data_IF_665532149754
#
_entry.id   IF_665532149754
#
_cell.length_a   1.000
_cell.length_b   1.000
_cell.length_c   1.000
_cell.angle_alpha   90.00
_cell.angle_beta   90.00
_cell.angle_gamma   90.00
#
_symmetry.space_group_name_H-M   'P 1'
#
loop_
_entity.id
_entity.type
_entity.pdbx_description
1 polymer ?
#
# COMPACT_ATOMS: atom_id res chain seq x y z
N UNK A 1 -21.67 4.81 -5.54
CA UNK A 1 -21.20 5.57 -4.25
C UNK A 1 -21.41 7.01 -4.76
N UNK A 2 -22.25 7.89 -3.73
CA UNK A 2 -22.78 9.13 -4.08
C UNK A 2 -22.11 9.26 -2.37
N UNK A 3 -21.01 10.49 -2.52
CA UNK A 3 -20.97 11.81 -1.31
C UNK A 3 -21.83 13.06 -1.45
N UNK A 4 -22.52 12.87 -0.41
CA UNK A 4 -24.00 13.83 -0.78
C UNK A 4 -23.33 15.05 0.44
N UNK A 5 -22.36 14.89 0.99
CA UNK A 5 -22.04 16.30 1.58
C UNK A 5 -20.92 17.10 0.99
N UNK A 6 -19.78 16.36 0.16
CA UNK A 6 -18.91 16.57 -0.67
C UNK A 6 -19.40 17.42 -2.13
N UNK A 7 -21.26 16.74 -2.33
CA UNK A 7 -21.67 17.47 -3.64
C UNK A 7 -21.97 18.70 -3.31
N UNK A 8 -22.22 18.80 -1.76
CA UNK A 8 -23.33 19.74 -1.20
C UNK A 8 -22.26 21.07 -1.17
N UNK A 9 -21.17 21.05 -0.73
CA UNK A 9 -20.15 21.54 -0.57
C UNK A 9 -19.37 22.11 -1.98
N UNK A 10 -19.00 21.17 -2.99
CA UNK A 10 -18.81 21.68 -4.24
C UNK A 10 -19.85 22.58 -5.25
N UNK A 11 -21.36 22.16 -4.72
CA UNK A 11 -22.33 23.03 -5.31
C UNK A 11 -22.42 24.87 -4.54
N UNK A 12 -22.68 24.27 -3.42
CA UNK A 12 -22.32 25.59 -2.48
C UNK A 12 -21.49 26.44 -3.09
N UNK A 13 -20.03 25.62 -3.18
CA UNK A 13 -18.57 26.77 -3.64
C UNK A 13 -18.88 27.44 -5.20
N UNK A 14 -19.53 26.45 -5.95
CA UNK A 14 -20.17 27.20 -7.34
C UNK A 14 -21.07 28.46 -6.90
N UNK A 15 -21.33 28.33 -5.68
CA UNK A 15 -22.82 29.67 -5.54
C UNK A 15 -23.93 29.28 -6.42
N UNK A 16 -24.24 28.00 -6.50
CA UNK A 16 -25.69 27.30 -6.71
C UNK A 16 -26.85 27.87 -5.99
N UNK A 17 -27.79 28.07 -6.11
CA UNK A 17 -29.07 28.27 -5.39
C UNK A 17 -29.27 26.83 -4.79
N UNK A 18 -30.08 27.35 -3.26
CA UNK A 18 -30.77 26.00 -2.23
C UNK A 18 -31.14 24.74 -3.23
N UNK A 19 -32.29 24.85 -3.83
CA UNK A 19 -33.33 24.71 -4.90
C UNK A 19 -32.55 24.02 -5.77
N UNK A 20 -31.41 24.54 -6.92
CA UNK A 20 -30.13 23.28 -7.30
C UNK A 20 -30.07 22.50 -6.86
N UNK A 21 -29.09 22.91 -5.71
CA UNK A 21 -28.49 21.71 -4.49
C UNK A 21 -29.28 20.27 -3.84
N UNK A 22 -30.59 20.73 -3.72
CA UNK A 22 -31.41 20.10 -3.27
C UNK A 22 -32.46 19.55 -4.25
N UNK A 23 -32.48 19.56 -5.38
CA UNK A 23 -33.05 18.97 -6.80
C UNK A 23 -31.72 17.80 -7.13
N UNK A 24 -30.71 17.91 -7.12
CA UNK A 24 -29.31 17.07 -7.20
C UNK A 24 -29.19 15.96 -6.36
N UNK A 25 -29.35 16.56 -5.14
CA UNK A 25 -29.79 15.56 -4.32
C UNK A 25 -30.81 14.75 -3.88
N UNK A 26 -31.88 14.87 -4.34
CA UNK A 26 -33.14 14.14 -4.91
C UNK A 26 -32.59 13.28 -5.29
N UNK A 27 -32.11 13.29 -6.90
CA UNK A 27 -31.74 12.61 -7.80
C UNK A 27 -30.77 11.61 -7.19
N UNK A 28 -29.55 11.75 -6.69
CA UNK A 28 -28.71 11.54 -6.15
C UNK A 28 -29.01 9.87 -5.38
N UNK A 29 -30.02 10.32 -4.12
CA UNK A 29 -30.29 9.73 -3.16
C UNK A 29 -31.56 8.79 -3.97
N UNK A 30 -32.73 9.01 -5.01
CA UNK A 30 -33.59 8.13 -5.71
C UNK A 30 -32.88 7.45 -6.29
N UNK A 31 -31.11 7.28 -6.64
CA UNK A 31 -30.49 5.80 -7.66
C UNK A 31 -30.09 5.53 -6.61
N UNK A 32 -30.14 5.13 -5.11
CA UNK A 32 -29.60 4.42 -4.11
C UNK A 32 -30.19 3.85 -3.49
N UNK A 33 -31.72 4.63 -2.93
CA UNK A 33 -32.25 4.28 -2.00
C UNK A 33 -33.76 4.06 -2.93
N UNK A 34 -34.31 2.94 -1.95
CA UNK A 34 -36.08 2.79 -2.61
C UNK A 34 -36.83 3.34 -1.23
N UNK A 35 -36.92 4.59 -1.48
CA UNK A 35 -37.92 5.42 -0.68
C UNK A 35 -38.88 6.48 -1.85
N UNK A 36 -40.00 6.83 -0.81
CA UNK A 36 -40.85 7.95 -1.40
C UNK A 36 -40.40 9.01 -1.30
N UNK A 37 -41.28 9.86 -2.58
CA UNK A 37 -40.80 10.85 -2.93
C UNK A 37 -40.59 12.25 -1.78
N UNK A 38 -41.73 12.18 -1.04
CA UNK A 38 -41.29 12.50 0.80
C UNK A 38 -40.37 12.26 0.98
N UNK A 39 -39.97 11.18 1.86
CA UNK A 39 -38.86 10.48 2.40
C UNK A 39 -37.20 10.99 1.94
N UNK A 40 -37.12 11.13 0.85
CA UNK A 40 -36.16 11.69 -0.25
C UNK A 40 -36.12 12.94 0.31
N UNK A 41 -37.16 13.63 -0.01
CA UNK A 41 -36.87 15.51 0.13
C UNK A 41 -36.86 15.52 1.13
N UNK A 42 -37.16 15.16 2.42
CA UNK A 42 -36.46 14.90 4.13
C UNK A 42 -35.28 14.90 4.15
N UNK A 43 -34.75 13.64 3.73
CA UNK A 43 -33.26 13.26 3.72
C UNK A 43 -32.57 14.13 2.86
N UNK A 44 -32.88 14.64 1.58
CA UNK A 44 -32.01 15.68 1.00
C UNK A 44 -31.81 16.95 1.96
N UNK A 45 -33.30 17.11 2.83
CA UNK A 45 -33.15 18.28 3.54
C UNK A 45 -32.43 18.51 4.74
N UNK A 46 -32.53 17.62 5.59
CA UNK A 46 -31.64 16.98 6.50
C UNK A 46 -30.10 16.87 6.11
N UNK A 47 -29.75 16.37 5.29
CA UNK A 47 -28.59 15.98 4.48
C UNK A 47 -27.79 17.43 4.43
N UNK A 48 -28.98 18.66 3.57
CA UNK A 48 -28.28 19.76 3.48
C UNK A 48 -28.27 20.61 4.75
N UNK A 49 -29.01 20.46 5.63
CA UNK A 49 -28.94 21.18 6.50
C UNK A 49 -27.68 20.95 7.83
N UNK A 50 -27.47 19.45 7.85
CA UNK A 50 -26.31 19.41 8.66
C UNK A 50 -25.10 19.86 8.00
N UNK A 51 -24.90 19.91 6.29
CA UNK A 51 -23.64 20.02 5.85
C UNK A 51 -23.76 21.61 5.95
N UNK A 52 -24.48 22.52 5.96
CA UNK A 52 -24.67 23.75 6.24
C UNK A 52 -24.13 24.28 7.40
N UNK A 53 -24.64 23.75 8.47
CA UNK A 53 -24.55 24.04 9.90
C UNK A 53 -22.72 23.45 10.21
N UNK A 54 -22.29 22.68 9.60
CA UNK A 54 -20.89 22.08 9.21
C UNK A 54 -20.04 23.21 8.87
N UNK A 55 -20.36 23.59 7.47
CA UNK A 55 -19.48 24.43 6.73
C UNK A 55 -19.38 25.72 7.62
N UNK A 56 -20.61 26.65 8.23
CA UNK A 56 -20.71 27.48 9.38
C UNK A 56 -19.54 27.32 10.34
N UNK A 57 -19.47 26.72 10.82
CA UNK A 57 -18.63 26.17 12.17
C UNK A 57 -17.08 26.13 11.38
N UNK A 58 -16.70 25.82 10.42
CA UNK A 58 -15.80 26.09 9.55
C UNK A 58 -14.41 27.36 9.37
N UNK A 59 -15.56 28.79 9.31
CA UNK A 59 -15.43 30.30 9.82
C UNK A 59 -15.50 30.41 11.29
N UNK A 60 -15.60 29.84 12.58
CA UNK A 60 -15.39 30.10 13.81
C UNK A 60 -14.62 30.37 14.08
N UNK A 61 -13.92 31.84 14.62
CA UNK A 61 -12.70 32.20 15.12
C UNK A 61 -11.93 31.56 16.51
N UNK A 62 -12.81 30.31 17.01
CA UNK A 62 -12.19 30.14 18.32
C UNK A 62 -11.84 28.60 17.52
N UNK A 63 -12.21 27.89 16.73
CA UNK A 63 -12.00 26.87 16.29
C UNK A 63 -11.92 26.22 14.54
N UNK A 64 -11.82 27.63 13.62
CA UNK A 64 -11.74 27.57 12.81
C UNK A 64 -10.19 26.64 11.70
N UNK A 65 -8.84 27.47 12.41
CA UNK A 65 -8.14 26.14 12.56
C UNK A 65 -8.01 24.93 12.72
N UNK A 66 -8.49 24.20 13.66
CA UNK A 66 -9.31 22.54 13.80
C UNK A 66 -9.98 22.48 12.97
N UNK A 67 -11.30 22.94 12.51
CA UNK A 67 -12.17 22.83 11.70
C UNK A 67 -11.43 21.96 10.70
N UNK A 68 -10.68 23.27 9.94
CA UNK A 68 -9.79 23.34 8.69
C UNK A 68 -8.77 22.55 8.52
N UNK A 69 -8.79 21.78 7.65
CA UNK A 69 -7.06 21.22 7.05
C UNK A 69 -6.43 22.16 6.46
N UNK A 70 -4.58 22.74 6.58
CA UNK A 70 -4.46 23.04 5.40
C UNK A 70 -4.50 22.27 3.86
N UNK A 71 -4.94 23.41 2.84
CA UNK A 71 -5.28 22.74 1.38
C UNK A 71 -4.33 23.25 0.34
N UNK A 72 -3.80 22.30 0.14
CA UNK A 72 -2.05 22.43 -0.91
C UNK A 72 -3.01 22.59 -2.35
N UNK A 73 -3.88 22.29 -2.69
CA UNK A 73 -4.69 22.62 -3.96
C UNK A 73 -4.36 21.68 -4.61
N UNK A 74 -3.73 19.89 -4.66
CA UNK A 74 -2.96 18.85 -5.31
C UNK A 74 -3.82 17.58 -4.34
N UNK A 75 -4.51 17.47 -5.93
CA UNK A 75 -5.24 15.63 -5.10
C UNK A 75 -4.27 14.68 -5.74
N UNK A 76 -4.20 13.52 -5.31
CA UNK A 76 -3.94 11.86 -4.64
C UNK A 76 -3.82 11.93 -6.16
N UNK A 77 -4.15 12.21 -7.32
CA UNK A 77 -4.07 11.84 -9.09
C UNK A 77 -3.11 12.78 -9.08
N UNK A 78 -3.03 13.93 -8.78
CA UNK A 78 -1.88 14.96 -9.77
C UNK A 78 -0.60 14.66 -9.21
N UNK A 79 -0.71 13.76 -7.76
CA UNK A 79 0.82 13.84 -7.14
C UNK A 79 1.12 12.79 -7.59
N UNK A 80 0.07 11.60 -7.87
CA UNK A 80 0.18 10.18 -8.24
C UNK A 80 0.49 8.92 -6.93
N UNK A 81 -0.48 9.76 -5.78
CA UNK A 81 -0.01 9.05 -4.42
C UNK A 81 -0.71 7.81 -4.64
N UNK A 82 -0.31 6.76 -3.97
CA UNK A 82 -0.72 5.63 -4.26
C UNK A 82 -0.22 4.36 -5.56
N UNK A 83 0.43 5.10 -6.26
CA UNK A 83 1.17 4.43 -7.48
C UNK A 83 2.93 4.13 -7.39
N UNK A 84 3.47 4.14 -6.23
CA UNK A 84 4.37 4.10 -6.06
C UNK A 84 6.18 3.99 -7.05
N UNK A 85 5.27 6.05 -7.69
CA UNK A 85 6.31 6.86 -8.20
C UNK A 85 6.57 7.97 -7.48
N UNK A 86 7.42 9.02 -8.19
CA UNK A 86 8.08 9.88 -8.06
C UNK A 86 7.69 10.58 -6.86
N UNK A 87 5.74 11.21 -7.14
CA UNK A 87 4.98 12.07 -6.10
C UNK A 87 4.72 11.28 -4.81
N UNK A 88 4.09 10.08 -5.76
CA UNK A 88 4.26 9.14 -4.48
C UNK A 88 5.40 9.03 -2.87
N UNK A 89 6.17 8.83 -3.56
CA UNK A 89 7.31 8.85 -2.72
C UNK A 89 7.94 10.68 -1.93
N UNK A 90 7.23 11.45 -3.06
CA UNK A 90 7.68 12.80 -2.28
C UNK A 90 6.61 12.96 -1.35
N UNK A 91 5.28 12.45 -0.97
CA UNK A 91 4.18 12.83 0.19
C UNK A 91 4.82 11.80 0.86
N UNK A 92 4.94 10.47 0.77
CA UNK A 92 5.29 9.07 1.89
C UNK A 92 6.86 9.61 2.66
N UNK A 93 7.47 10.89 1.99
CA UNK A 93 8.60 11.71 3.23
C UNK A 93 7.99 12.82 3.52
N UNK A 94 7.04 13.07 3.50
CA UNK A 94 6.16 14.27 4.26
C UNK A 94 5.39 13.80 5.18
N UNK A 95 4.82 12.65 5.48
CA UNK A 95 4.00 11.53 6.41
C UNK A 95 4.98 11.39 6.77
N UNK A 96 5.92 10.50 6.60
CA UNK A 96 7.21 10.40 7.49
C UNK A 96 7.63 11.70 8.56
N UNK A 97 8.19 12.60 7.75
CA UNK A 97 8.64 13.54 8.58
C UNK A 97 7.54 14.26 9.93
N UNK A 98 6.12 13.92 9.56
CA UNK A 98 5.03 14.38 10.47
C UNK A 98 4.84 13.59 11.18
N UNK A 99 5.11 11.97 11.49
CA UNK A 99 5.30 11.43 11.97
C UNK A 99 6.28 10.66 13.21
N UNK A 100 7.51 11.46 12.93
CA UNK A 100 8.52 11.76 13.61
C UNK A 100 8.24 12.38 14.96
N UNK A 101 7.90 11.73 15.90
CA UNK A 101 7.91 12.68 17.35
C UNK A 101 9.13 12.15 18.09
N UNK A 102 10.28 12.13 17.56
CA UNK A 102 11.54 12.01 18.69
C UNK A 102 12.10 10.80 19.28
N UNK A 103 10.62 9.71 19.21
CA UNK A 103 11.02 8.53 19.46
C UNK A 103 11.97 8.01 19.13
N UNK A 104 12.83 6.81 19.87
CA UNK A 104 13.50 5.96 19.49
C UNK A 104 13.40 4.65 19.23
N UNK A 105 13.29 4.79 17.99
CA UNK A 105 12.29 3.60 16.95
C UNK A 105 13.68 2.36 16.60
N UNK A 106 13.80 1.43 15.74
CA UNK A 106 14.72 0.61 15.82
C UNK A 106 14.25 0.77 13.80
N UNK A 107 12.88 0.83 13.64
CA UNK A 107 12.75 0.85 11.90
C UNK A 107 11.67 2.15 11.92
N UNK A 108 11.72 3.31 11.79
CA UNK A 108 11.05 4.61 12.05
C UNK A 108 10.20 4.79 10.49
N UNK A 109 9.02 5.69 10.33
CA UNK A 109 8.69 5.73 9.15
C UNK A 109 9.39 6.35 7.92
N UNK A 110 10.66 7.11 8.66
CA UNK A 110 11.84 7.67 7.99
C UNK A 110 12.48 6.52 7.48
N UNK A 111 12.80 5.45 7.98
CA UNK A 111 13.27 4.46 6.97
C UNK A 111 12.60 3.89 5.53
N UNK A 112 11.93 4.24 5.68
CA UNK A 112 10.79 3.65 4.53
C UNK A 112 11.05 2.56 3.92
N UNK A 113 11.10 1.69 5.27
CA UNK A 113 11.20 0.02 5.09
C UNK A 113 10.03 -0.51 4.99
N UNK A 114 9.47 -1.57 4.52
CA UNK A 114 8.42 -2.14 4.67
C UNK A 114 7.73 -2.92 5.81
N UNK A 115 7.95 -2.30 7.29
CA UNK A 115 7.57 -2.44 8.12
C UNK A 115 8.22 -1.38 9.18
N UNK A 116 7.58 -1.05 10.13
CA UNK A 116 7.88 -0.54 11.26
C UNK A 116 8.42 -1.11 12.65
N UNK A 117 9.77 -0.84 13.68
CA UNK A 117 9.54 -1.97 14.29
C UNK A 117 10.39 -1.32 15.69
N UNK A 118 9.91 -1.71 16.85
CA UNK A 118 9.77 -0.87 18.55
C UNK A 118 10.93 -2.10 19.07
N UNK A 119 11.56 -1.06 20.08
CA UNK A 119 12.40 -2.04 21.32
C UNK A 119 11.12 -2.75 21.97
N UNK A 120 11.03 -3.72 22.32
CA UNK A 120 10.66 -4.23 23.42
C UNK A 120 11.27 -4.62 24.69
N UNK A 121 10.74 -5.85 25.54
CA UNK A 121 11.58 -5.60 26.72
C UNK A 121 12.83 -6.72 26.37
N UNK A 122 12.61 -7.60 25.83
CA UNK A 122 13.44 -8.37 25.33
C UNK A 122 13.34 -9.16 23.98
N UNK A 123 12.58 -8.51 23.38
CA UNK A 123 12.49 -8.51 21.96
C UNK A 123 12.23 -7.28 21.17
N UNK A 124 12.12 -7.50 19.66
CA UNK A 124 11.70 -6.16 19.05
C UNK A 124 9.85 -6.30 18.10
N UNK A 125 9.40 -5.80 18.70
CA UNK A 125 7.86 -5.75 17.83
C UNK A 125 7.70 -5.07 16.30
N UNK A 126 6.91 -6.04 15.50
CA UNK A 126 7.53 -5.37 14.21
C UNK A 126 6.51 -5.62 13.38
N UNK A 127 5.61 -4.52 12.82
CA UNK A 127 4.13 -4.05 12.85
C UNK A 127 3.88 -3.48 11.25
N UNK A 128 3.39 -4.43 10.71
CA UNK A 128 2.57 -3.92 9.12
C UNK A 128 1.46 -3.47 9.04
N UNK A 129 0.85 -2.53 8.08
CA UNK A 129 -0.74 -2.41 7.82
C UNK A 129 -0.96 -2.41 6.42
N UNK A 130 -1.35 -2.97 5.65
CA UNK A 130 -1.72 -2.95 4.22
C UNK A 130 -3.05 -2.32 4.07
N UNK A 131 -3.33 -1.55 3.47
CA UNK A 131 -5.12 -1.37 2.50
C UNK A 131 -4.99 -2.15 1.41
N UNK A 132 -6.47 -2.61 1.23
CA UNK A 132 -7.11 -3.43 0.40
C UNK A 132 -6.75 -2.54 -0.84
N UNK A 133 -6.57 -3.74 -2.32
CA UNK A 133 -6.04 -2.95 -3.00
C UNK A 133 -7.43 -2.78 -3.66
N UNK A 134 -7.31 -1.38 -4.03
CA UNK A 134 -8.70 -0.37 -4.47
C UNK A 134 -9.22 -1.13 -5.50
N UNK A 135 -9.01 -1.41 -6.20
CA UNK A 135 -9.73 -2.50 -7.59
C UNK A 135 -10.74 -4.11 -7.26
N UNK A 136 -10.11 -4.09 -6.25
CA UNK A 136 -10.51 -5.52 -5.54
C UNK A 136 -11.48 -5.46 -4.59
N UNK A 137 -12.54 -3.90 -4.00
CA UNK A 137 -13.47 -3.97 -3.33
C UNK A 137 -14.82 -5.10 -3.61
N UNK A 138 -14.85 -5.11 -4.67
CA UNK A 138 -16.30 -5.71 -5.52
C UNK A 138 -15.76 -7.30 -5.63
N UNK A 139 -14.39 -7.60 -5.08
CA UNK A 139 -14.36 -9.16 -4.92
C UNK A 139 -13.56 -9.44 -3.66
N UNK A 140 -14.60 -9.29 -2.58
CA UNK A 140 -14.30 -9.55 -1.32
C UNK A 140 -13.20 -10.65 -0.63
N UNK A 141 -13.32 -12.16 -1.09
CA UNK A 141 -12.69 -12.75 -0.92
C UNK A 141 -11.33 -12.59 -1.46
N UNK A 142 -11.29 -12.31 -2.76
CA UNK A 142 -9.53 -12.08 -2.93
C UNK A 142 -9.07 -10.74 -2.73
N UNK A 143 -9.79 -9.85 -2.25
CA UNK A 143 -9.29 -8.64 -1.06
C UNK A 143 -8.35 -8.94 -0.13
N UNK A 144 -9.10 -10.01 1.03
CA UNK A 144 -9.29 -10.40 2.04
C UNK A 144 -7.74 -11.17 1.80
N UNK A 145 -8.29 -12.19 1.31
CA UNK A 145 -6.74 -13.16 0.80
C UNK A 145 -5.81 -12.11 0.53
N UNK A 146 -5.42 -11.34 -0.45
CA UNK A 146 -4.44 -11.03 -1.10
C UNK A 146 -3.57 -9.42 0.21
N UNK A 147 -4.33 -9.06 0.83
CA UNK A 147 -3.80 -7.79 1.99
C UNK A 147 -3.71 -8.33 3.11
N UNK A 148 -4.30 -10.08 3.61
CA UNK A 148 -3.22 -10.29 4.58
C UNK A 148 -2.10 -11.21 4.65
N UNK A 149 -1.99 -11.84 3.00
CA UNK A 149 -0.62 -12.02 2.45
C UNK A 149 0.22 -11.20 2.55
N UNK A 150 -0.39 -9.81 2.13
CA UNK A 150 0.58 -8.58 1.54
C UNK A 150 1.16 -8.22 3.09
N UNK A 151 0.17 -7.91 4.31
CA UNK A 151 0.75 -7.23 5.51
C UNK A 151 1.56 -8.75 5.87
N UNK A 152 1.38 -9.79 5.89
CA UNK A 152 2.29 -10.93 6.61
C UNK A 152 3.37 -10.81 6.03
N UNK A 153 3.69 -10.82 4.90
CA UNK A 153 4.62 -10.87 4.16
C UNK A 153 5.45 -9.61 4.81
N UNK A 154 5.43 -8.11 4.97
CA UNK A 154 6.18 -7.01 4.95
C UNK A 154 6.67 -7.49 6.60
N UNK A 155 5.94 -8.13 7.64
CA UNK A 155 6.40 -8.94 9.34
C UNK A 155 7.46 -10.06 8.43
N UNK A 156 7.01 -11.10 8.32
CA UNK A 156 8.05 -12.05 7.72
C UNK A 156 9.70 -11.48 7.08
N UNK A 157 9.26 -10.50 5.91
CA UNK A 157 10.60 -10.01 5.21
C UNK A 157 11.63 -9.39 6.26
N UNK A 158 11.46 -8.79 7.36
CA UNK A 158 11.63 -8.05 8.41
C UNK A 158 12.87 -9.32 9.44
N UNK A 159 12.58 -10.46 9.17
CA UNK A 159 13.22 -11.56 9.88
C UNK A 159 12.12 -12.06 11.46
N UNK A 160 10.59 -10.67 11.70
CA UNK A 160 9.72 -11.18 12.10
C UNK A 160 8.61 -12.30 12.34
N UNK A 161 8.45 -13.04 13.47
CA UNK A 161 7.70 -14.73 13.19
C UNK A 161 6.16 -13.34 13.52
N UNK A 162 5.13 -13.19 12.87
CA UNK A 162 4.18 -12.72 12.95
C UNK A 162 3.27 -14.02 14.22
N UNK A 163 2.54 -12.98 15.46
CA UNK A 163 1.75 -13.63 16.35
C UNK A 163 -0.04 -13.06 16.14
N UNK A 164 0.03 -12.53 15.26
CA UNK A 164 -1.46 -11.79 15.45
C UNK A 164 -1.79 -10.82 14.03
N UNK A 165 -2.63 -10.79 13.97
CA UNK A 165 -3.33 -9.97 12.89
C UNK A 165 -4.58 -9.33 13.79
N UNK A 166 -4.75 -7.83 13.10
CA UNK A 166 -5.99 -7.16 12.98
C UNK A 166 -6.40 -6.57 11.97
N UNK A 167 -8.07 -6.34 11.85
CA UNK A 167 -8.23 -5.53 10.49
C UNK A 167 -9.31 -4.45 10.51
N UNK A 168 -9.32 -3.85 9.92
CA UNK A 168 -10.47 -2.17 10.16
C UNK A 168 -11.18 -2.55 8.32
N UNK A 169 -12.53 -2.86 8.79
CA UNK A 169 -13.53 -2.94 7.89
C UNK A 169 -14.39 -1.65 7.94
N UNK A 170 -14.57 -0.95 6.70
CA UNK A 170 -15.46 0.17 6.16
C UNK A 170 -16.42 -0.32 5.14
N UNK A 171 -17.80 -0.36 5.50
CA UNK A 171 -19.14 -0.58 4.41
C UNK A 171 -19.78 0.14 4.38
N UNK A 172 -19.85 0.97 2.73
CA UNK A 172 -20.32 2.29 2.82
C UNK A 172 -21.92 1.59 3.27
N UNK A 173 -23.28 2.53 3.09
CA UNK A 173 -24.16 2.50 3.99
C UNK A 173 -25.31 1.45 3.57
N UNK A 174 -25.18 1.51 1.84
CA UNK A 174 -26.24 0.80 0.99
C UNK A 174 -25.48 -1.02 0.96
N UNK A 175 -24.37 -1.14 1.57
CA UNK A 175 -23.07 -2.26 1.17
C UNK A 175 -24.02 -3.33 1.57
N UNK A 176 -24.10 -4.41 0.78
CA UNK A 176 -24.37 -5.53 1.81
C UNK A 176 -23.22 -5.92 2.44
N UNK A 177 -23.52 -6.97 3.42
CA UNK A 177 -22.47 -6.97 4.80
C UNK A 177 -22.11 -8.02 4.32
N UNK A 178 -22.73 -9.19 3.66
CA UNK A 178 -21.88 -10.25 2.84
C UNK A 178 -20.60 -10.11 2.30
N UNK A 179 -20.20 -8.83 1.98
CA UNK A 179 -19.06 -8.01 1.31
C UNK A 179 -18.22 -8.13 2.71
N UNK A 180 -18.45 -8.19 3.89
CA UNK A 180 -18.01 -8.33 5.09
C UNK A 180 -17.57 -9.90 5.31
N UNK A 181 -18.82 -11.01 5.49
CA UNK A 181 -17.89 -11.76 5.60
C UNK A 181 -17.01 -12.61 4.47
N UNK A 182 -17.32 -12.39 3.46
CA UNK A 182 -16.68 -13.02 2.42
C UNK A 182 -15.07 -12.30 2.12
N UNK A 183 -14.66 -10.77 2.87
CA UNK A 183 -13.69 -10.42 2.68
C UNK A 183 -12.91 -11.48 4.43
N UNK A 184 -13.80 -11.67 5.22
CA UNK A 184 -13.41 -12.48 6.32
C UNK A 184 -13.01 -13.42 6.12
N UNK A 185 -13.28 -13.93 5.02
CA UNK A 185 -13.09 -15.70 4.25
C UNK A 185 -11.93 -15.40 3.95
N UNK A 186 -11.74 -14.66 3.05
CA UNK A 186 -10.14 -14.39 2.67
C UNK A 186 -9.21 -14.25 3.86
N UNK A 187 -9.61 -13.73 4.58
CA UNK A 187 -8.06 -13.34 5.65
C UNK A 187 -8.30 -14.86 6.58
N UNK A 188 -9.16 -15.47 7.18
CA UNK A 188 -9.15 -16.63 7.61
C UNK A 188 -8.41 -17.75 6.92
N UNK A 189 -8.68 -17.75 5.41
CA UNK A 189 -7.66 -18.57 4.59
C UNK A 189 -6.36 -18.54 5.16
N UNK A 190 -5.95 -17.39 4.87
CA UNK A 190 -4.53 -16.79 4.84
C UNK A 190 -4.17 -17.57 6.92
N UNK A 191 -5.15 -16.76 7.49
CA UNK A 191 -4.75 -17.29 9.01
C UNK A 191 -4.92 -18.39 9.46
N UNK A 192 -5.56 -19.69 8.65
CA UNK A 192 -5.95 -21.20 8.98
C UNK A 192 -4.71 -22.01 8.39
N UNK A 193 -4.31 -21.23 7.41
CA UNK A 193 -2.75 -21.92 6.59
C UNK A 193 -1.71 -21.72 7.10
N UNK A 194 -1.49 -20.22 7.76
CA UNK A 194 -0.45 -20.00 8.69
C UNK A 194 -0.39 -20.13 10.31
N UNK A 195 -1.69 -20.28 10.92
CA UNK A 195 -1.64 -20.44 12.17
C UNK A 195 -1.56 -19.21 13.01
N UNK A 196 -1.87 -18.01 12.75
CA UNK A 196 -1.72 -16.78 12.79
C UNK A 196 -3.17 -16.43 13.05
N UNK A 197 -3.30 -15.90 14.29
CA UNK A 197 -4.62 -15.21 14.69
C UNK A 197 -5.01 -13.90 14.37
N UNK A 198 -6.07 -14.09 13.52
CA UNK A 198 -7.21 -12.34 14.01
C UNK A 198 -7.37 -11.90 15.30
N UNK A 199 -6.92 -11.15 16.10
CA UNK A 199 -7.42 -10.95 17.85
C UNK A 199 -7.91 -9.94 17.99
N UNK A 200 -7.60 -8.86 16.89
CA UNK A 200 -9.07 -7.58 16.62
C UNK A 200 -9.23 -6.71 15.51
N UNK A 201 -10.14 -6.12 16.11
CA UNK A 201 -10.78 -5.33 14.77
C UNK A 201 -12.06 -4.34 14.74
N UNK A 202 -11.93 -3.60 13.86
CA UNK A 202 -13.33 -2.70 13.80
C UNK A 202 -13.82 -2.46 12.85
N UNK A 203 -15.65 -2.52 12.66
CA UNK A 203 -16.17 -2.47 11.71
C UNK A 203 -16.90 -1.04 11.94
N UNK A 204 -16.94 -0.23 10.52
CA UNK A 204 -17.60 1.35 10.43
C UNK A 204 -18.52 1.24 8.89
N UNK A 205 -19.27 2.49 8.84
CA UNK A 205 -20.00 2.82 7.88
C UNK A 205 -18.49 4.15 7.20
N UNK A 206 -18.42 3.78 5.74
CA UNK A 206 -17.88 4.78 5.20
C UNK A 206 -18.84 5.91 5.22
N UNK A 207 -18.37 7.37 5.46
CA UNK A 207 -18.91 8.61 5.69
C UNK A 207 -20.19 8.55 6.35
N UNK A 208 -20.49 7.31 7.32
CA UNK A 208 -21.82 7.17 8.13
C UNK A 208 -23.20 7.20 7.08
N UNK A 209 -24.12 8.11 7.17
CA UNK A 209 -25.13 8.50 6.43
C UNK A 209 -25.53 9.37 5.23
N UNK A 210 -24.23 10.15 5.22
CA UNK A 210 -23.87 11.35 4.37
C UNK A 210 -22.82 10.50 3.11
N UNK A 211 -22.45 9.41 3.33
CA UNK A 211 -21.99 8.82 1.99
C UNK A 211 -23.02 7.31 1.55
N UNK A 212 -23.91 7.38 0.67
CA UNK A 212 -24.91 6.27 0.08
C UNK A 212 -24.41 5.42 -0.99
N UNK A 213 -24.05 4.17 -1.61
CA UNK A 213 -23.72 3.16 -2.28
C UNK A 213 -23.40 2.20 -1.08
N UNK A 214 -22.20 1.35 -2.45
CA UNK A 214 -21.97 -0.52 -1.77
C UNK A 214 -20.60 -0.29 -1.98
N UNK A 215 -20.20 0.75 -1.79
CA UNK A 215 -18.46 0.51 -1.61
C UNK A 215 -17.70 0.20 -0.14
N UNK A 216 -16.37 -0.40 -0.36
CA UNK A 216 -16.24 -1.41 0.74
C UNK A 216 -14.44 -0.84 0.40
N UNK A 217 -13.93 -0.48 2.04
CA UNK A 217 -12.38 -0.45 2.06
C UNK A 217 -12.10 -0.61 3.40
N UNK A 218 -11.16 -1.34 3.55
CA UNK A 218 -10.39 -2.22 4.55
C UNK A 218 -9.05 -2.06 4.75
N UNK A 219 -8.51 -2.37 5.79
CA UNK A 219 -7.11 -2.70 5.69
C UNK A 219 -6.78 -3.79 6.80
N UNK A 220 -5.90 -4.22 6.81
CA UNK A 220 -4.95 -5.33 7.34
C UNK A 220 -3.94 -5.06 8.04
N UNK A 221 -3.58 -5.15 9.65
CA UNK A 221 -2.59 -5.35 10.38
C UNK A 221 -1.70 -6.61 10.97
N UNK A 222 -0.44 -6.56 10.96
CA UNK A 222 0.26 -7.90 11.27
C UNK A 222 0.89 -7.25 12.84
N UNK A 223 1.27 -8.05 13.61
CA UNK A 223 2.27 -8.08 14.44
C UNK A 223 3.05 -9.49 14.55
N UNK A 224 4.47 -9.06 14.75
CA UNK A 224 5.49 -9.70 14.57
C UNK A 224 6.46 -9.24 15.65
N UNK A 225 7.78 -10.69 16.14
CA UNK A 225 8.48 -10.73 17.00
C UNK A 225 9.56 -10.73 16.40
N UNK A 226 10.55 -10.46 16.37
CA UNK A 226 12.37 -10.44 16.51
C UNK A 226 13.03 -10.78 18.06
N UNK A 227 13.72 -12.19 18.30
CA UNK A 227 14.08 -12.04 19.91
C UNK A 227 15.56 -11.18 19.81
N UNK A 228 15.75 -10.70 18.36
CA UNK A 228 17.23 -10.21 18.94
C UNK A 228 17.30 -9.04 17.46
N UNK A 229 17.78 -7.60 18.33
CA UNK A 229 17.86 -6.34 17.63
C UNK A 229 18.31 -6.18 16.35
N UNK A 230 19.45 -7.29 16.48
CA UNK A 230 20.69 -7.03 15.21
C UNK A 230 20.09 -8.14 13.66
N UNK A 231 19.07 -9.04 14.21
CA UNK A 231 18.51 -9.74 13.09
C UNK A 231 17.45 -9.32 12.27
N UNK A 232 17.56 -7.43 12.76
CA UNK A 232 16.10 -7.40 11.80
C UNK A 232 16.65 -7.21 10.47
N UNK A 233 16.33 -7.25 9.01
CA UNK A 233 16.52 -7.11 8.00
C UNK A 233 15.90 -6.35 7.52
N UNK A 234 16.69 -4.55 7.61
CA UNK A 234 16.38 -3.45 7.18
C UNK A 234 17.15 -3.43 5.96
N UNK A 235 16.28 -2.89 4.99
CA UNK A 235 16.65 -2.64 3.30
C UNK A 235 18.21 -1.04 3.51
N UNK A 236 18.78 -0.86 4.43
CA UNK A 236 19.93 -0.22 4.89
C UNK A 236 20.73 -1.19 4.68
N UNK A 237 20.68 -2.62 5.03
CA UNK A 237 21.90 -3.58 5.09
C UNK A 237 22.53 -3.87 4.36
N UNK A 238 21.92 -3.83 2.84
CA UNK A 238 22.35 -4.10 2.05
C UNK A 238 23.89 -3.88 1.67
N UNK A 239 24.80 -4.50 0.79
CA UNK A 239 26.17 -4.40 0.42
C UNK A 239 26.68 -4.63 -0.60
N UNK A 240 27.78 -3.86 -1.30
CA UNK A 240 28.32 -4.20 -2.03
C UNK A 240 28.97 -5.66 -2.32
N UNK A 241 28.86 -6.73 -3.55
CA UNK A 241 29.21 -7.60 -3.59
C UNK A 241 27.93 -8.90 -2.69
N UNK A 242 26.90 -8.31 -2.31
CA UNK A 242 25.49 -9.40 -1.85
C UNK A 242 25.09 -9.42 -3.76
N UNK A 243 24.91 -11.12 -3.56
CA UNK A 243 23.95 -11.77 -4.53
C UNK A 243 22.77 -11.39 -4.19
N UNK A 244 21.90 -11.56 -4.97
CA UNK A 244 20.51 -10.96 -5.21
C UNK A 244 19.58 -12.46 -5.50
N UNK A 245 19.42 -12.89 -4.22
CA UNK A 245 18.10 -14.06 -4.67
C UNK A 245 16.84 -14.01 -4.64
N UNK A 246 15.98 -14.63 -5.64
CA UNK A 246 14.78 -13.65 -6.15
C UNK A 246 13.77 -15.80 -6.08
N UNK A 247 12.93 -15.54 -5.80
CA UNK A 247 11.91 -16.74 -5.39
C UNK A 247 10.71 -16.40 -6.81
N UNK A 248 10.09 -17.60 -7.51
CA UNK A 248 9.19 -17.43 -8.42
C UNK A 248 8.21 -16.37 -7.78
N UNK A 249 7.74 -15.61 -8.85
CA UNK A 249 6.30 -14.65 -8.09
C UNK A 249 4.91 -15.13 -9.20
N UNK A 250 3.93 -14.92 -8.78
CA UNK A 250 2.93 -15.34 -9.03
C UNK A 250 1.88 -14.63 -8.89
N UNK A 251 2.37 -13.44 -8.56
CA UNK A 251 1.28 -12.02 -8.30
C UNK A 251 0.24 -11.81 -6.98
N UNK A 252 -0.21 -10.79 -6.74
CA UNK A 252 -0.98 -10.45 -5.50
C UNK A 252 -2.24 -9.59 -6.20
N UNK A 253 -2.80 -8.36 -5.23
CA UNK A 253 -3.99 -7.97 -5.45
C UNK A 253 -3.93 -7.34 -7.19
N UNK A 254 -2.91 -6.76 -7.15
CA UNK A 254 -2.40 -6.02 -8.66
C UNK A 254 -2.54 -7.33 -9.74
N UNK A 255 -1.86 -8.57 -9.48
CA UNK A 255 -2.14 -9.43 -11.07
C UNK A 255 -3.77 -9.74 -11.17
N UNK A 256 -4.53 -10.23 -9.76
CA UNK A 256 -5.87 -10.48 -9.47
C UNK A 256 -6.55 -9.71 -10.42
N UNK A 257 -6.70 -8.61 -9.59
CA UNK A 257 -6.72 -7.20 -10.47
C UNK A 257 -6.92 -7.20 -12.22
N UNK A 258 -5.88 -7.15 -12.52
CA UNK A 258 -5.66 -7.57 -14.53
C UNK A 258 -6.54 -8.56 -14.84
N UNK A 259 -5.84 -9.63 -14.24
CA UNK A 259 -6.73 -10.83 -14.78
C UNK A 259 -8.63 -10.96 -14.82
N UNK A 260 -8.79 -10.67 -13.64
CA UNK A 260 -10.35 -9.91 -13.33
C UNK A 260 -10.86 -9.04 -14.39
N UNK A 261 -10.29 -8.01 -14.50
CA UNK A 261 -10.93 -6.92 -15.24
C UNK A 261 -10.53 -7.23 -17.07
N UNK A 262 -9.23 -8.27 -17.06
CA UNK A 262 -8.92 -8.73 -18.45
C UNK A 262 -9.53 -10.00 -18.75
N UNK A 263 -10.65 -10.23 -18.15
CA UNK A 263 -11.06 -11.37 -18.80
C UNK A 263 -10.07 -12.77 -18.42
N UNK A 264 -9.44 -13.25 -17.37
CA UNK A 264 -7.94 -13.98 -17.63
C UNK A 264 -8.20 -14.70 -16.09
N UNK A 265 -9.37 -15.63 -15.61
CA UNK A 265 -9.88 -16.33 -15.11
C UNK A 265 -8.89 -17.24 -14.30
N UNK A 266 -8.35 -18.32 -15.43
CA UNK A 266 -7.15 -18.89 -14.98
C UNK A 266 -5.83 -18.25 -13.86
N UNK A 267 -5.27 -16.99 -14.68
CA UNK A 267 -4.54 -16.19 -13.38
C UNK A 267 -5.06 -16.17 -12.40
N UNK A 268 -6.43 -16.23 -12.25
CA UNK A 268 -6.80 -15.56 -10.41
C UNK A 268 -6.22 -17.01 -9.24
N UNK A 269 -5.98 -18.10 -10.37
CA UNK A 269 -6.24 -19.21 -9.10
C UNK A 269 -4.73 -19.47 -9.26
N UNK A 270 -3.55 -18.74 -10.02
CA UNK A 270 -2.21 -18.58 -9.70
C UNK A 270 -2.06 -17.58 -8.64
N UNK A 271 -2.83 -16.34 -8.43
CA UNK A 271 -2.62 -15.69 -7.41
C UNK A 271 -2.56 -16.01 -5.99
N UNK A 272 -3.90 -17.40 -5.94
CA UNK A 272 -4.10 -17.94 -4.91
C UNK A 272 -3.44 -18.81 -4.24
N UNK A 273 -2.25 -18.45 -3.67
CA UNK A 273 -0.67 -19.07 -3.39
C UNK A 273 -0.15 -18.18 -1.81
N UNK A 274 0.27 -19.49 -1.13
CA UNK A 274 1.18 -18.92 0.00
C UNK A 274 2.83 -19.20 -0.43
N UNK A 275 3.16 -19.30 -1.22
CA UNK A 275 4.88 -19.77 -1.91
C UNK A 275 5.82 -18.73 -1.41
N UNK A 276 5.27 -17.41 -0.95
CA UNK A 276 6.08 -16.31 -0.20
C UNK A 276 6.12 -16.42 0.83
N UNK A 277 5.20 -16.65 2.01
CA UNK A 277 5.31 -16.91 3.00
C UNK A 277 5.72 -18.41 3.57
N UNK A 278 5.58 -19.56 2.75
CA UNK A 278 6.64 -20.45 3.10
C UNK A 278 7.76 -19.98 2.90
N UNK A 279 8.41 -19.40 2.10
CA UNK A 279 9.76 -18.92 2.19
C UNK A 279 10.46 -18.72 2.94
N UNK A 280 9.87 -17.53 3.61
CA UNK A 280 10.07 -16.99 4.59
C UNK A 280 10.49 -17.80 6.03
N UNK A 281 9.14 -18.76 6.11
CA UNK A 281 9.14 -19.85 6.84
C UNK A 281 9.99 -20.69 7.04
N UNK A 282 10.47 -21.48 5.76
CA UNK A 282 11.22 -22.05 5.48
C UNK A 282 13.46 -21.29 6.16
N UNK A 283 13.22 -19.87 5.69
CA UNK A 283 14.68 -19.53 6.17
C UNK A 283 14.86 -18.98 7.91
N UNK A 284 13.07 -19.05 8.24
CA UNK A 284 13.25 -18.72 9.80
C UNK A 284 13.91 -20.04 10.29
N UNK A 285 12.99 -21.18 10.21
CA UNK A 285 12.92 -22.43 10.74
C UNK A 285 14.76 -22.85 10.26
N UNK A 286 15.46 -22.68 9.37
CA UNK A 286 16.84 -22.82 8.53
C UNK A 286 17.66 -21.93 9.51
N UNK A 287 17.09 -20.62 10.19
CA UNK A 287 17.82 -19.90 11.10
C UNK A 287 18.87 -18.87 10.16
N UNK A 288 18.29 -18.75 8.47
CA UNK A 288 19.05 -18.41 7.13
C UNK A 288 19.07 -17.04 7.69
N UNK A 289 18.01 -16.33 8.41
CA UNK A 289 17.71 -14.99 8.50
C UNK A 289 19.04 -14.09 8.63
N UNK A 290 20.34 -14.84 9.67
CA UNK A 290 21.21 -14.45 10.09
C UNK A 290 22.15 -14.66 9.27
N UNK A 291 22.40 -15.05 7.88
CA UNK A 291 23.32 -15.60 6.69
C UNK A 291 22.65 -14.62 5.43
N UNK A 292 21.36 -13.35 5.76
CA UNK A 292 20.94 -12.81 4.87
C UNK A 292 21.58 -10.95 5.17
N UNK A 293 21.96 -10.28 4.39
CA UNK A 293 21.72 -8.72 5.24
C UNK A 293 20.44 -8.21 5.02
N UNK A 294 19.33 -8.48 4.09
CA UNK A 294 18.16 -8.01 4.23
C UNK A 294 17.13 -8.98 3.31
N UNK A 295 15.78 -9.18 3.18
CA UNK A 295 14.97 -9.30 2.35
C UNK A 295 14.30 -8.24 1.82
N UNK A 296 13.50 -8.47 0.67
CA UNK A 296 12.24 -7.55 0.91
C UNK A 296 11.32 -8.25 -0.32
N UNK A 297 10.38 -7.70 -0.45
CA UNK A 297 9.23 -8.23 -1.78
C UNK A 297 9.43 -7.22 -3.07
N UNK A 298 9.49 -8.10 -3.99
CA UNK A 298 8.88 -7.15 -5.58
C UNK A 298 7.52 -7.03 -5.69
N UNK A 299 6.82 -5.77 -5.38
CA UNK A 299 5.32 -5.23 -5.01
C UNK A 299 4.88 -4.17 -5.67
N UNK A 300 4.18 -3.12 -5.41
CA UNK A 300 3.82 -1.74 -5.91
C UNK A 300 4.89 -1.31 -6.42
N UNK A 301 4.98 -0.53 -7.70
CA UNK A 301 5.94 0.14 -8.39
C UNK A 301 7.17 -0.82 -8.92
N UNK A 302 6.93 -2.49 -8.71
CA UNK A 302 7.43 -3.08 -9.28
C UNK A 302 9.25 -2.80 -8.78
N UNK A 303 10.05 -4.10 -9.74
CA UNK A 303 11.59 -4.09 -9.11
C UNK A 303 11.67 -2.58 -9.42
N UNK A 304 11.52 -2.03 -10.56
CA UNK A 304 11.85 -0.27 -10.88
C UNK A 304 11.73 0.23 -9.87
N UNK A 305 10.68 0.07 -8.65
CA UNK A 305 10.44 1.13 -7.48
C UNK A 305 11.91 0.87 -6.45
N UNK A 306 10.99 -0.55 -6.10
CA UNK A 306 12.04 -1.76 -4.96
C UNK A 306 14.01 -1.38 -5.11
N UNK A 307 14.22 -1.71 -6.61
CA UNK A 307 16.16 -1.63 -6.37
C UNK A 307 16.14 0.06 -6.52
N UNK A 308 15.33 0.77 -7.35
CA UNK A 308 15.61 2.41 -7.33
C UNK A 308 15.69 3.15 -5.36
N UNK A 309 15.23 2.46 -4.73
CA UNK A 309 14.71 2.66 -3.13
C UNK A 309 16.08 1.66 -2.75
N UNK A 310 16.25 0.73 -2.95
CA UNK A 310 17.49 0.14 -2.27
C UNK A 310 18.82 0.81 -2.39
N UNK A 311 18.49 1.19 -4.16
CA UNK A 311 19.98 1.95 -4.32
C UNK A 311 20.29 3.40 -3.76
N UNK A 312 19.35 3.95 -3.35
CA UNK A 312 19.05 5.28 -2.39
C UNK A 312 19.21 5.43 -1.09
N UNK A 313 18.69 4.07 -0.49
CA UNK A 313 18.35 3.40 0.79
C UNK A 313 20.00 3.23 1.22
N UNK A 314 21.02 2.07 0.62
CA UNK A 314 21.68 1.46 1.24
C UNK A 314 23.27 2.33 0.15
N UNK A 315 22.90 3.43 -0.53
CA UNK A 315 23.73 3.62 -1.23
C UNK A 315 25.05 2.68 -1.94
N UNK A 316 23.85 2.22 -2.66
CA UNK A 316 25.16 0.45 -3.58
C UNK A 316 24.01 0.90 -5.17
N UNK A 317 24.39 0.19 -6.15
CA UNK A 317 23.89 -0.27 -6.83
C UNK A 317 23.62 -1.40 -7.28
N UNK A 318 22.84 -1.62 -8.47
CA UNK A 318 21.75 -3.37 -8.29
C UNK A 318 22.18 -3.41 -10.01
N UNK A 319 22.98 -4.76 -10.25
CA UNK A 319 22.73 -5.26 -11.65
C UNK A 319 21.84 -6.39 -11.52
N UNK A 320 20.56 -6.66 -12.47
CA UNK A 320 19.85 -7.28 -12.61
C UNK A 320 19.72 -8.03 -13.97
N UNK A 321 20.13 -9.34 -13.76
CA UNK A 321 20.03 -10.52 -15.28
C UNK A 321 18.91 -10.75 -15.41
N UNK A 322 18.25 -10.28 -16.79
CA UNK A 322 16.92 -10.13 -17.66
C UNK A 322 16.11 -11.58 -17.38
N UNK A 323 17.31 -12.63 -18.25
CA UNK A 323 17.09 -13.88 -18.77
C UNK A 323 17.00 -14.58 -17.72
N UNK A 324 17.59 -14.59 -16.59
CA UNK A 324 17.34 -15.03 -14.96
C UNK A 324 16.32 -14.50 -14.54
N UNK A 325 16.04 -13.67 -14.12
CA UNK A 325 14.72 -13.18 -14.11
C UNK A 325 13.37 -13.44 -14.32
N UNK A 326 13.54 -13.46 -15.79
CA UNK A 326 12.12 -13.49 -16.41
C UNK A 326 11.33 -15.31 -16.07
N UNK A 327 12.29 -16.12 -15.98
CA UNK A 327 12.26 -17.53 -15.83
C UNK A 327 11.66 -17.83 -14.13
N UNK A 328 11.75 -16.54 -13.31
CA UNK A 328 11.26 -17.05 -12.42
C UNK A 328 9.52 -15.73 -12.21
N UNK A 329 9.12 -15.55 -12.97
CA UNK A 329 7.47 -14.93 -13.23
C UNK A 329 6.91 -16.03 -13.66
N UNK A 330 5.70 -16.40 -12.74
CA UNK A 330 4.91 -17.67 -13.05
C UNK A 330 4.65 -17.14 -14.98
N UNK A 331 4.61 -18.36 -15.52
CA UNK A 331 4.21 -18.46 -16.84
C UNK A 331 2.73 -17.72 -17.65
N UNK A 332 2.24 -18.29 -16.71
CA UNK A 332 0.65 -17.96 -17.04
C UNK A 332 0.36 -16.44 -16.47
N UNK A 333 0.99 -15.67 -15.43
CA UNK A 333 0.99 -14.43 -15.43
C UNK A 333 1.76 -13.96 -16.38
N UNK A 334 3.17 -14.17 -16.15
CA UNK A 334 3.93 -13.53 -17.64
C UNK A 334 3.25 -13.43 -19.01
N UNK A 335 2.51 -14.60 -19.59
CA UNK A 335 1.52 -14.53 -20.44
C UNK A 335 0.59 -13.64 -20.83
N UNK A 336 -0.31 -13.20 -19.67
CA UNK A 336 -1.09 -12.50 -19.61
C UNK A 336 -0.61 -10.97 -19.77
N UNK A 337 0.74 -10.36 -19.10
CA UNK A 337 1.24 -9.23 -18.73
C UNK A 337 1.77 -9.38 -20.33
N UNK A 338 2.15 -10.22 -21.25
CA UNK A 338 2.70 -9.72 -22.55
C UNK A 338 1.46 -9.49 -23.32
N UNK A 339 0.85 -10.27 -23.17
CA UNK A 339 -0.79 -10.53 -24.22
C UNK A 339 -1.16 -8.66 -23.78
N UNK A 340 -1.39 -8.31 -22.99
CA UNK A 340 -2.07 -6.73 -22.10
C UNK A 340 -0.81 -6.04 -22.65
N UNK A 341 0.60 -6.19 -23.06
CA UNK A 341 1.56 -5.19 -23.28
C UNK A 341 1.50 -4.39 -22.02
N UNK A 342 1.68 -4.70 -20.87
CA UNK A 342 2.26 -4.38 -19.15
C UNK A 342 3.07 -4.73 -19.04
N UNK A 343 4.03 -3.84 -18.82
CA UNK A 343 5.62 -3.92 -18.21
C UNK A 343 5.52 -4.69 -17.04
N UNK A 344 5.98 -5.86 -17.04
CA UNK A 344 5.77 -6.65 -15.75
C UNK A 344 7.43 -6.48 -14.93
N UNK A 345 8.01 -5.28 -14.94
CA UNK A 345 9.03 -4.74 -13.95
C UNK A 345 8.64 -3.73 -13.38
N UNK A 346 7.58 -3.26 -13.84
CA UNK A 346 6.81 -2.37 -12.95
C UNK A 346 5.47 -2.34 -12.15
N UNK A 347 5.48 -3.52 -12.12
CA UNK A 347 4.00 -4.08 -11.61
C UNK A 347 4.87 -4.96 -10.66
N UNK A 348 3.89 -5.52 -9.56
CA UNK A 348 4.05 -6.14 -8.21
C UNK A 348 3.98 -7.90 -8.99
N UNK A 349 4.72 -8.53 -8.70
CA UNK A 349 4.56 -10.16 -9.22
C UNK A 349 4.93 -10.46 -7.64
N UNK A 350 5.01 -10.21 -6.44
CA UNK A 350 4.90 -10.98 -5.16
C UNK A 350 5.95 -11.90 -5.00
N UNK A 351 7.04 -11.84 -5.07
CA UNK A 351 8.09 -12.35 -5.32
C UNK A 351 9.09 -12.08 -4.67
N UNK A 352 9.76 -12.97 -3.55
CA UNK A 352 11.11 -12.30 -2.41
C UNK A 352 12.11 -12.02 -2.83
N UNK A 353 12.89 -11.06 -2.75
CA UNK A 353 14.32 -11.11 -2.75
C UNK A 353 14.71 -11.15 -1.74
N UNK A 354 15.95 -11.72 -2.21
CA UNK A 354 17.38 -11.70 -0.60
C UNK A 354 18.73 -11.24 -1.27
N UNK A 355 19.06 -10.38 0.09
CA UNK A 355 20.32 -9.95 -0.42
C UNK A 355 21.20 -10.69 0.78
N UNK A 356 22.42 -11.67 0.05
CA UNK A 356 22.78 -12.39 1.09
C UNK A 356 24.58 -12.43 0.34
N UNK A 357 25.63 -12.43 1.21
CA UNK A 357 27.16 -12.90 0.69
C UNK A 357 26.84 -14.09 0.14
N UNK A 358 27.74 -14.14 -0.85
CA UNK A 358 27.77 -15.11 -1.97
C UNK A 358 27.74 -16.62 -1.75
N UNK A 359 28.58 -16.44 -0.75
CA UNK A 359 29.21 -17.60 0.22
C UNK A 359 27.48 -18.12 0.97
N UNK A 360 26.65 -18.12 0.72
CA UNK A 360 25.78 -18.44 1.63
C UNK A 360 24.31 -18.72 0.78
N UNK A 361 24.45 -18.47 -0.68
CA UNK A 361 23.60 -18.39 -1.62
C UNK A 361 22.91 -19.95 -1.89
N UNK A 362 24.43 -20.80 -2.52
CA UNK A 362 23.64 -22.18 -2.49
C UNK A 362 23.11 -22.92 -1.34
N UNK A 363 23.50 -22.30 -0.08
CA UNK A 363 22.96 -22.98 1.26
C UNK A 363 21.16 -22.26 1.27
N UNK A 364 20.89 -21.58 0.99
CA UNK A 364 19.74 -20.42 0.78
C UNK A 364 18.61 -21.35 -0.19
N UNK A 365 19.54 -21.32 -1.65
CA UNK A 365 18.81 -22.22 -2.85
C UNK A 365 18.44 -23.30 -2.50
N UNK A 366 19.10 -24.47 -1.87
CA UNK A 366 19.27 -25.90 -1.69
C UNK A 366 17.98 -25.65 -0.62
N UNK A 367 17.59 -24.73 0.27
CA UNK A 367 16.53 -24.72 1.46
C UNK A 367 15.16 -24.26 0.62
N UNK A 368 15.35 -23.91 0.04
CA UNK A 368 13.97 -23.06 -0.55
C UNK A 368 13.52 -24.44 -1.80
N UNK A 369 14.62 -25.00 -2.29
CA UNK A 369 14.49 -25.98 -3.44
C UNK A 369 13.99 -27.04 -3.09
N UNK A 370 14.76 -27.49 -2.26
CA UNK A 370 13.77 -28.47 -0.93
C UNK A 370 12.34 -28.79 -0.92
N UNK A 371 11.97 -27.52 -0.23
CA UNK A 371 10.53 -27.32 -0.29
C UNK A 371 9.92 -27.37 -1.77
N UNK A 372 10.76 -27.41 -3.22
CA UNK A 372 10.08 -27.07 -4.29
C UNK A 372 9.25 -25.41 -4.52
N UNK A 373 10.22 -24.88 -3.81
CA UNK A 373 10.27 -23.11 -4.38
C UNK A 373 11.09 -23.00 -5.37
N UNK A 374 10.32 -22.18 -6.40
CA UNK A 374 11.62 -21.99 -7.72
C UNK A 374 12.18 -20.56 -6.87
N UNK A 375 13.98 -20.80 -7.39
CA UNK A 375 14.30 -19.25 -7.02
C UNK A 375 15.52 -19.86 -7.62
N UNK A 376 16.35 -18.44 -7.89
CA UNK A 376 17.87 -18.42 -8.49
C UNK A 376 18.22 -17.27 -8.46
N UNK A 377 19.75 -16.90 -8.42
CA UNK A 377 20.14 -15.90 -8.15
C UNK A 377 20.08 -15.11 -9.51
N UNK A 378 19.52 -13.80 -9.22
CA UNK A 378 19.35 -12.97 -10.53
C UNK A 378 20.13 -11.90 -10.51
N UNK A 379 21.04 -11.42 -9.75
CA UNK A 379 21.70 -10.17 -9.89
C UNK A 379 22.68 -10.41 -8.78
N UNK A 380 23.43 -8.71 -8.41
CA UNK A 380 24.18 -8.52 -7.74
C UNK A 380 23.98 -7.00 -7.24
N UNK A 381 24.66 -7.26 -6.08
CA UNK A 381 25.14 -5.33 -5.65
C UNK A 381 26.37 -4.92 -5.99
N UNK A 382 26.34 -3.77 -6.63
CA UNK A 382 27.79 -3.15 -6.61
C UNK A 382 28.25 -1.76 -6.37
N UNK A 383 29.21 -1.75 -6.06
CA UNK A 383 29.70 -0.34 -5.37
C UNK A 383 29.47 0.71 -6.27
N UNK A 384 29.77 0.51 -8.12
CA UNK A 384 29.40 1.79 -8.50
C UNK A 384 28.82 1.08 -10.00
N UNK A 385 27.98 1.62 -10.49
CA UNK A 385 27.30 2.97 -10.77
C UNK A 385 26.18 3.05 -9.29
N UNK A 386 25.66 4.10 -8.31
CA UNK A 386 24.51 3.87 -7.44
C UNK A 386 23.70 4.13 -8.56
N UNK A 387 23.40 2.95 -8.98
CA UNK A 387 22.19 3.31 -9.42
C UNK A 387 21.33 1.11 -10.19
N UNK A 388 20.48 1.68 -10.23
CA UNK A 388 20.09 -0.06 -10.83
C UNK A 388 20.09 -0.13 -12.06
N UNK A 389 20.17 -1.25 -12.77
CA UNK A 389 20.39 -1.70 -14.28
C UNK A 389 20.21 -2.84 -14.36
N UNK A 390 19.58 -2.93 -15.25
CA UNK A 390 18.97 -3.83 -16.14
C UNK A 390 19.74 -4.72 -17.41
N UNK A 391 20.38 -6.15 -16.88
CA UNK A 391 21.37 -6.47 -17.81
C UNK A 391 20.58 -7.57 -19.01
N UNK A 392 20.07 -7.35 -20.79
CA UNK A 392 19.45 -8.11 -20.99
C UNK A 392 20.35 -8.21 -22.75
N UNK A 393 20.65 -9.76 -22.74
CA UNK A 393 21.49 -9.37 -23.79
C UNK A 393 22.43 -9.53 -24.17
N UNK A 394 23.74 -9.12 -22.78
CA UNK A 394 25.03 -7.61 -22.79
C UNK A 394 24.20 -6.80 -22.73
N UNK A 395 23.36 -5.80 -23.00
CA UNK A 395 23.37 -4.55 -23.23
C UNK A 395 22.52 -4.26 -21.85
N UNK A 396 22.95 -2.57 -21.29
CA UNK A 396 22.85 -2.34 -20.13
C UNK A 396 21.40 -1.15 -20.19
N UNK A 397 20.23 -1.94 -20.01
CA UNK A 397 18.80 -0.74 -19.97
C UNK A 397 18.73 -0.25 -18.21
N UNK A 398 17.98 0.61 -18.44
CA UNK A 398 17.77 1.53 -17.59
C UNK A 398 16.54 1.01 -16.36
N UNK A 399 17.13 0.66 -15.08
CA UNK A 399 15.63 0.18 -14.35
C UNK A 399 15.22 0.77 -13.39
N UNK A 400 15.32 2.68 -14.17
CA UNK A 400 14.44 3.69 -13.52
C UNK A 400 13.03 3.71 -12.85
N UNK A 401 11.90 3.97 -12.18
CA UNK A 401 10.96 4.36 -11.88
C UNK A 401 9.93 5.24 -13.24
N UNK A 402 9.28 4.79 -13.91
CA UNK A 402 8.14 5.43 -14.19
C UNK A 402 7.44 6.62 -13.02
N UNK A 403 6.85 7.85 -13.69
CA UNK A 403 6.31 9.07 -12.70
C UNK A 403 4.69 8.46 -12.02
N UNK A 404 4.11 7.28 -12.83
CA UNK A 404 3.37 6.56 -12.12
C UNK A 404 3.60 5.11 -12.26
N UNK A 405 2.61 3.95 -11.67
CA UNK A 405 2.90 2.64 -12.05
C UNK A 405 2.73 2.32 -13.12
N UNK A 406 3.27 1.20 -14.12
CA UNK A 406 2.40 0.65 -15.12
C UNK A 406 1.46 0.38 -15.06
N UNK A 407 0.26 1.51 -15.91
CA UNK A 407 -1.34 1.26 -16.21
C UNK A 407 -1.27 -0.63 -17.02
N UNK A 408 -2.12 -1.29 -15.97
CA UNK A 408 -2.57 -2.67 -15.68
C UNK A 408 -4.00 -2.41 -16.29
N UNK A 409 -4.99 -1.71 -16.36
CA UNK A 409 -5.95 -1.51 -16.75
C UNK A 409 -6.17 -0.01 -17.96
N UNK A 410 -7.30 -0.85 -18.54
CA UNK A 410 -7.92 0.45 -19.40
C UNK A 410 -8.25 1.80 -19.09
N UNK A 411 -9.12 2.23 -18.22
CA UNK A 411 -8.60 3.27 -16.97
C UNK A 411 -7.47 4.22 -16.93
N UNK A 412 -6.61 2.80 -16.07
CA UNK A 412 -5.16 3.61 -15.75
C UNK A 412 -4.08 3.82 -17.13
N UNK A 413 -4.35 3.29 -18.42
CA UNK A 413 -3.99 3.52 -19.52
C UNK A 413 -4.42 4.67 -19.95
N UNK A 414 -5.15 5.04 -19.88
CA UNK A 414 -6.15 6.53 -20.54
C UNK A 414 -5.53 7.38 -19.77
N UNK A 415 -5.70 7.65 -18.33
CA UNK A 415 -4.91 8.24 -17.17
C UNK A 415 -3.33 8.93 -17.85
N UNK A 416 -3.08 8.22 -18.32
CA UNK A 416 -1.23 7.88 -18.75
C UNK A 416 -0.46 8.00 -17.10
N UNK A 417 1.18 7.80 -17.73
CA UNK A 417 2.18 7.71 -16.48
C UNK A 417 2.77 9.17 -16.93
N UNK A 418 2.51 10.11 -17.22
CA UNK A 418 3.28 11.28 -17.46
C UNK A 418 2.79 12.25 -16.10
N UNK A 419 4.00 13.16 -15.72
CA UNK A 419 3.67 14.22 -14.84
C UNK A 419 2.85 15.59 -14.97
N UNK A 420 2.52 15.45 -13.97
CA UNK A 420 1.55 17.46 -14.74
C UNK A 420 2.62 18.40 -14.68
N UNK A 421 1.87 19.40 -15.85
CA UNK A 421 2.46 20.52 -15.96
C UNK A 421 3.31 21.43 -15.20
N UNK A 422 2.85 21.63 -14.01
CA UNK A 422 2.56 22.32 -12.95
C UNK A 422 3.55 21.96 -11.87
N UNK A 423 4.44 20.88 -11.92
CA UNK A 423 4.87 19.30 -10.65
C UNK A 423 5.40 20.39 -9.54
N UNK A 424 6.64 21.20 -9.89
CA UNK A 424 7.59 21.86 -8.90
C UNK A 424 6.23 22.76 -7.67
N UNK A 425 5.54 23.30 -8.69
CA UNK A 425 4.51 24.70 -7.85
C UNK A 425 3.87 23.43 -6.73
N UNK A 426 3.47 22.52 -7.21
CA UNK A 426 2.47 21.50 -6.32
C UNK A 426 3.09 20.82 -5.45
N UNK A 427 4.14 20.27 -5.79
CA UNK A 427 4.91 19.72 -4.52
C UNK A 427 5.41 20.88 -3.68
N UNK A 428 5.80 22.03 -4.20
CA UNK A 428 5.98 23.45 -2.44
C UNK A 428 5.35 23.66 -1.90
N UNK A 429 3.66 23.59 -2.65
CA UNK A 429 2.16 23.91 -1.73
C UNK A 429 2.12 22.58 -1.02
N UNK A 430 2.43 21.63 -1.21
CA UNK A 430 2.22 20.49 -0.37
C UNK A 430 3.10 19.88 0.39
N UNK A 431 4.40 20.62 0.38
CA UNK A 431 5.10 20.72 1.33
C UNK A 431 4.77 21.72 1.95
N UNK A 432 4.66 23.09 1.96
CA UNK A 432 4.19 24.16 2.92
C UNK A 432 2.99 23.40 4.14
N UNK A 433 1.82 22.92 3.37
CA UNK A 433 0.63 22.22 3.76
C UNK A 433 1.04 21.14 4.98
N UNK A 434 2.62 20.37 4.84
CA UNK A 434 2.74 19.29 5.77
C UNK A 434 3.32 19.88 6.69
N UNK A 435 3.91 20.93 6.39
CA UNK A 435 4.80 22.16 7.43
C UNK A 435 3.48 22.41 8.75
N UNK A 436 2.74 23.38 7.86
CA UNK A 436 1.24 24.31 8.73
C UNK A 436 0.70 22.86 9.78
N UNK A 437 1.01 21.02 9.28
CA UNK A 437 0.20 20.91 10.14
C UNK A 437 1.07 19.79 11.10
N UNK A 438 2.21 20.33 11.01
CA UNK A 438 3.04 20.03 12.32
C UNK A 438 3.06 21.33 12.94
N UNK A 439 3.10 22.63 12.75
CA UNK A 439 2.77 23.34 13.14
C UNK A 439 1.44 23.73 14.37
N UNK A 440 0.45 23.08 13.52
CA UNK A 440 -0.67 22.90 14.41
C UNK A 440 -0.82 22.00 15.62
N UNK A 441 -0.07 20.91 15.36
CA UNK A 441 0.00 19.70 16.33
C UNK A 441 0.74 20.29 17.53
N UNK A 442 2.03 20.84 17.50
CA UNK A 442 2.93 21.40 18.07
C UNK A 442 2.04 22.56 19.05
N UNK A 443 1.41 23.49 18.71
CA UNK A 443 0.46 24.26 19.36
C UNK A 443 -0.50 23.47 20.32
N UNK A 444 -1.47 22.64 19.78
CA UNK A 444 -1.75 21.74 20.30
C UNK A 444 -1.39 21.13 21.38
N UNK A 445 -0.26 20.26 21.36
CA UNK A 445 0.52 20.14 22.54
C UNK A 445 0.75 20.72 23.25
N UNK A 446 1.28 22.09 22.71
CA UNK A 446 1.39 23.45 23.88
C UNK A 446 0.19 23.23 24.76
N UNK A 447 -0.81 23.70 23.99
CA UNK A 447 -2.21 23.87 24.87
C UNK A 447 -2.81 22.91 25.36
N UNK A 448 -2.66 21.56 25.48
CA UNK A 448 -2.58 20.17 26.43
C UNK A 448 -1.74 19.85 27.71
N UNK A 449 -0.44 20.50 27.41
CA UNK A 449 0.24 20.77 28.86
C UNK A 449 0.08 22.00 29.54
N UNK A 450 0.04 22.87 29.16
CA UNK A 450 -0.99 23.46 29.98
C UNK A 450 -2.05 23.88 30.56
N UNK A 451 -2.68 22.92 30.51
CA UNK A 451 -3.95 21.90 30.75
C UNK A 451 -3.56 21.61 32.13
N UNK A 452 -2.86 20.80 32.00
CA UNK A 452 -2.67 19.44 32.72
C UNK A 452 -1.64 20.35 33.63
N UNK A 453 -0.66 20.88 33.77
CA UNK A 453 -0.01 21.77 34.45
C UNK A 453 -0.64 23.13 35.77
#
# INVERSE_FOLDING_TARGET
MADLEGLIKRLHAKKCSQEEILSRLVDEIKIYKDLSDAEVLELANAVFSDTMTAINQRTSKKVADILNYPECGASMHDLGVGCRGEGDFFVHRLLAKISDVGVNTILGPGAQDDAGAVKGKHDVIVISVDGTHSRLTEFPFIAGFHVTRATMRDVYIKGAKPLALLTDLHLADDGDVGKLFDFMAGIRTVSKLTGVPLVAGSTLRIGGDMVIGTRFVSCVGAVGVVREPHLIAARAKVKPGDDIIMTEGAGGGTIATTAIYGGRPEVIMETLNLQFIKACEILMEGNLFKKIHTATDWTNGGLRGDCNEICKTANVGIKIYEDKLEKLVNPTVLKMLRDFKIDYLGVSIDSLLIFNPPKYSEEILWALRKAKIKCDVIGTVVDTPKRAELISDGEIKSLQPLYREAAYTKVKKLVGEESPLNKEELMKRTAKAAQQSIEKSERIIKMLSLREA
#
